data_IF_882759041662
#
_entry.id   IF_882759041662
#
_cell.length_a   1.000
_cell.length_b   1.000
_cell.length_c   1.000
_cell.angle_alpha   90.00
_cell.angle_beta   90.00
_cell.angle_gamma   90.00
#
_symmetry.space_group_name_H-M   'P 1'
#
loop_
_entity.id
_entity.type
_entity.pdbx_description
1 polymer ?
#
# COMPACT_ATOMS: atom_id res chain seq x y z
N UNK A 1 -6.08 10.58 16.66
CA UNK A 1 -6.26 8.77 16.40
C UNK A 1 -5.82 8.94 15.01
N UNK A 2 -4.97 7.54 14.92
CA UNK A 2 -4.49 6.90 13.97
C UNK A 2 -5.67 5.54 13.18
N UNK A 3 -5.75 5.75 11.74
CA UNK A 3 -6.22 4.64 11.40
C UNK A 3 -4.97 4.22 10.82
N UNK A 4 -4.96 2.91 11.17
CA UNK A 4 -3.89 1.78 10.57
C UNK A 4 -4.37 0.74 9.70
N UNK A 5 -3.83 0.57 8.00
CA UNK A 5 -4.53 -0.37 7.01
C UNK A 5 -3.22 -0.94 7.05
N UNK A 6 -3.35 -2.22 7.11
CA UNK A 6 -2.14 -3.12 7.12
C UNK A 6 -2.27 -4.45 6.14
N UNK A 7 -1.23 -4.51 5.95
CA UNK A 7 -1.10 -5.71 4.66
C UNK A 7 0.06 -6.52 4.66
N UNK A 8 0.01 -7.88 4.55
CA UNK A 8 1.27 -8.45 5.07
C UNK A 8 1.35 -9.59 3.84
N UNK A 9 0.10 -10.09 2.66
CA UNK A 9 0.37 -10.84 1.76
C UNK A 9 1.25 -10.78 1.03
N UNK A 10 2.02 -11.44 -0.29
CA UNK A 10 3.04 -11.29 -0.82
C UNK A 10 2.70 -10.50 -2.32
N UNK A 11 2.99 -9.08 -2.86
CA UNK A 11 2.61 -8.49 -3.54
C UNK A 11 2.52 -9.44 -4.80
N UNK A 12 3.65 -10.64 -5.32
CA UNK A 12 3.92 -10.90 -6.47
C UNK A 12 2.30 -12.37 -6.51
N UNK A 13 1.73 -12.99 -5.79
CA UNK A 13 1.09 -13.89 -6.03
C UNK A 13 -0.16 -13.26 -5.65
N UNK A 14 -0.58 -12.37 -4.45
CA UNK A 14 -1.68 -11.78 -3.66
C UNK A 14 -1.77 -9.95 -3.78
N UNK A 15 -1.52 -9.80 -5.13
CA UNK A 15 -1.53 -8.12 -4.58
C UNK A 15 -2.48 -7.04 -4.29
N UNK A 16 -4.01 -8.01 -4.00
CA UNK A 16 -5.08 -7.27 -3.70
C UNK A 16 -5.04 -6.56 -2.34
N UNK A 17 -4.81 -7.17 -1.11
CA UNK A 17 -4.48 -6.00 -0.07
C UNK A 17 -4.23 -5.50 0.19
N UNK A 18 -2.49 -5.13 -0.55
CA UNK A 18 -1.81 -4.18 -0.53
C UNK A 18 -2.58 -2.76 -1.50
N UNK A 19 -3.08 -3.41 -2.45
CA UNK A 19 -3.77 -2.55 -3.29
C UNK A 19 -4.53 -2.10 -2.23
N UNK A 20 -5.65 -2.71 -1.73
CA UNK A 20 -6.81 -2.23 -0.61
C UNK A 20 -6.16 -1.50 0.68
N UNK A 21 -5.19 -1.49 0.99
CA UNK A 21 -4.28 -0.98 2.38
C UNK A 21 -3.88 0.70 1.83
N UNK A 22 -3.56 0.62 0.42
CA UNK A 22 -3.16 2.09 -0.09
C UNK A 22 -4.42 2.71 -0.68
N UNK A 23 -5.83 1.87 -1.31
CA UNK A 23 -6.81 2.28 -1.65
C UNK A 23 -7.28 2.92 -0.08
N UNK A 24 -7.66 2.52 1.18
CA UNK A 24 -8.13 3.13 2.18
C UNK A 24 -7.65 4.13 3.01
N UNK A 25 -6.03 4.40 2.73
CA UNK A 25 -5.24 4.94 3.39
C UNK A 25 -5.52 6.47 3.15
N UNK A 26 -5.66 6.38 1.77
CA UNK A 26 -5.73 7.72 0.88
C UNK A 26 -7.47 8.10 0.82
N UNK A 27 -8.02 7.57 0.69
CA UNK A 27 -9.54 7.85 0.91
C UNK A 27 -9.93 8.30 2.48
N UNK A 28 -9.00 7.92 3.73
CA UNK A 28 -9.08 8.51 5.09
C UNK A 28 -7.85 9.95 5.18
N UNK A 29 -7.30 10.34 4.38
CA UNK A 29 -6.25 11.42 4.06
C UNK A 29 -6.93 12.18 3.45
N UNK A 30 -7.49 12.03 2.35
CA UNK A 30 -8.73 12.89 1.68
C UNK A 30 -9.55 13.13 2.60
N UNK A 31 -9.88 12.74 2.98
CA UNK A 31 -11.18 12.77 4.68
C UNK A 31 -10.86 13.73 5.66
N UNK A 32 -9.43 13.96 5.62
CA UNK A 32 -8.56 14.78 6.74
C UNK A 32 -8.56 14.22 8.36
N UNK A 33 -8.26 13.03 7.72
CA UNK A 33 -7.98 11.43 9.11
C UNK A 33 -6.28 11.38 8.97
N UNK A 34 -5.84 11.33 10.25
CA UNK A 34 -4.74 10.68 10.13
C UNK A 34 -4.36 9.43 10.06
N UNK A 35 -3.71 9.19 9.15
CA UNK A 35 -4.04 7.78 8.20
C UNK A 35 -2.18 7.42 8.11
N UNK A 36 -2.41 5.88 7.96
CA UNK A 36 -1.28 5.06 7.60
C UNK A 36 -1.39 3.68 7.45
N UNK A 37 -0.68 3.51 6.22
CA UNK A 37 0.00 1.91 5.74
C UNK A 37 1.02 1.20 6.65
N UNK A 38 0.68 0.29 7.15
CA UNK A 38 1.49 -0.61 8.11
C UNK A 38 2.03 -2.25 6.83
N UNK A 39 2.90 -2.23 6.41
CA UNK A 39 3.56 -3.50 5.73
C UNK A 39 3.99 -4.36 6.57
N UNK A 40 3.81 -5.57 6.39
CA UNK A 40 4.58 -6.65 7.51
C UNK A 40 4.66 -8.15 6.61
N UNK A 41 5.75 -9.07 6.81
CA UNK A 41 5.97 -9.95 6.29
C UNK A 41 6.41 -9.67 5.05
N UNK A 42 6.13 -10.92 3.97
CA UNK A 42 5.61 -10.34 2.54
C UNK A 42 5.51 -8.99 1.91
N UNK A 43 4.70 -8.56 2.72
CA UNK A 43 4.11 -7.32 1.44
C UNK A 43 5.11 -5.99 1.85
N UNK A 44 6.55 -6.25 2.51
CA UNK A 44 7.36 -5.39 2.51
C UNK A 44 8.39 -5.39 1.03
N UNK A 45 7.88 -6.72 0.30
CA UNK A 45 8.54 -7.03 -0.71
C UNK A 45 7.89 -5.87 -1.95
N UNK A 46 6.90 -5.07 -1.58
CA UNK A 46 6.36 -4.31 -2.10
C UNK A 46 7.36 -3.08 -2.99
N UNK A 47 8.06 -2.50 -1.88
CA UNK A 47 9.56 -1.69 -2.22
C UNK A 47 10.43 -2.10 -3.08
N UNK A 48 10.27 -3.21 -3.35
CA UNK A 48 11.69 -3.89 -4.34
C UNK A 48 10.73 -4.14 -5.96
N UNK A 49 12.06 -3.70 -6.62
CA UNK A 49 11.81 -4.02 -7.92
C UNK A 49 11.81 -5.23 -8.22
N UNK A 50 10.62 -5.24 -9.31
CA UNK A 50 10.07 -6.95 -9.85
C UNK A 50 8.97 -7.61 -9.37
N UNK A 51 9.04 -7.12 -7.77
CA UNK A 51 8.54 -7.98 -6.76
C UNK A 51 6.86 -7.82 -6.75
N UNK A 52 6.41 -7.04 -7.14
CA UNK A 52 4.64 -6.82 -7.93
C UNK A 52 4.45 -7.27 -8.80
N UNK A 53 3.00 -8.01 -8.84
CA UNK A 53 2.52 -9.49 -9.66
C UNK A 53 2.26 -8.21 -11.03
N UNK A 54 2.50 -9.18 -12.41
CA UNK A 54 2.70 -8.17 -13.56
C UNK A 54 0.84 -8.40 -14.49
N UNK A 55 0.56 -7.92 -13.25
CA UNK A 55 -0.91 -7.95 -13.62
C UNK A 55 -1.31 -6.43 -13.52
N UNK A 56 -2.90 -6.32 -14.04
CA UNK A 56 -3.57 -4.66 -14.18
C UNK A 56 -3.40 -4.09 -12.57
N UNK A 57 -3.83 -5.25 -11.46
CA UNK A 57 -3.91 -4.58 -10.14
C UNK A 57 -2.78 -4.50 -9.75
N UNK A 58 -1.76 -5.20 -10.08
CA UNK A 58 -0.08 -5.38 -10.62
C UNK A 58 0.56 -3.85 -10.47
N UNK A 59 0.09 -3.49 -11.62
CA UNK A 59 0.66 -1.83 -12.09
C UNK A 59 0.06 -0.90 -11.02
N UNK A 60 -1.43 -1.04 -10.71
CA UNK A 60 -2.12 -0.04 -9.27
C UNK A 60 -1.70 -0.03 -8.39
N UNK A 61 -0.83 -1.17 -7.79
CA UNK A 61 -0.07 -1.46 -6.35
C UNK A 61 0.92 -0.44 -6.73
N UNK A 62 1.94 -0.70 -8.45
CA UNK A 62 2.93 0.30 -8.37
C UNK A 62 2.86 1.42 -8.34
N UNK A 63 1.35 1.94 -8.60
CA UNK A 63 1.09 3.24 -9.05
C UNK A 63 0.85 4.05 -7.89
N UNK A 64 0.14 3.41 -6.91
CA UNK A 64 -0.21 3.88 -5.36
C UNK A 64 1.24 3.84 -4.50
N UNK A 65 1.97 2.73 -4.55
CA UNK A 65 3.29 2.92 -3.51
C UNK A 65 4.23 3.88 -4.38
N UNK A 66 4.04 4.21 -5.30
CA UNK A 66 5.12 5.45 -6.22
C UNK A 66 4.28 6.96 -5.55
N UNK A 67 3.12 7.17 -5.86
CA UNK A 67 2.31 8.12 -4.83
C UNK A 67 2.54 8.02 -3.33
N UNK A 68 2.15 7.09 -2.73
CA UNK A 68 2.39 7.02 -1.14
C UNK A 68 3.69 7.62 -1.05
N UNK A 69 4.71 7.91 -1.87
CA UNK A 69 6.21 8.46 -1.29
C UNK A 69 5.74 9.81 -0.96
N UNK A 70 5.35 10.35 -1.61
CA UNK A 70 4.63 12.00 -1.41
C UNK A 70 3.49 12.37 -0.90
N UNK A 71 2.44 11.08 -0.39
CA UNK A 71 1.30 11.35 0.26
C UNK A 71 1.33 11.99 1.48
N UNK A 72 -0.23 12.25 1.88
CA UNK A 72 -0.50 12.76 3.04
C UNK A 72 -1.14 11.74 4.34
N UNK A 73 -0.45 10.73 4.09
CA UNK A 73 -0.19 9.34 5.33
C UNK A 73 1.09 8.51 5.16
N UNK A 74 0.94 8.25 5.79
CA UNK A 74 2.51 7.45 6.66
C UNK A 74 2.79 6.01 6.15
N UNK A 75 3.68 5.23 5.29
CA UNK A 75 3.93 4.44 5.10
C UNK A 75 5.38 3.76 6.30
N UNK A 76 4.77 2.66 6.72
CA UNK A 76 5.81 1.72 7.64
C UNK A 76 5.98 0.67 7.24
N UNK A 77 6.73 -0.26 7.87
CA UNK A 77 7.62 -1.22 7.65
C UNK A 77 7.79 -2.18 8.92
#
# INVERSE_FOLDING_TARGET
>A
MRLIFFASSDPGSEPKPIWSAYHFVEVAARSGLDAEVRLAGDAVRVAQEGMVAETELGFEVRAKVIHGGDAPYLVSL
#
